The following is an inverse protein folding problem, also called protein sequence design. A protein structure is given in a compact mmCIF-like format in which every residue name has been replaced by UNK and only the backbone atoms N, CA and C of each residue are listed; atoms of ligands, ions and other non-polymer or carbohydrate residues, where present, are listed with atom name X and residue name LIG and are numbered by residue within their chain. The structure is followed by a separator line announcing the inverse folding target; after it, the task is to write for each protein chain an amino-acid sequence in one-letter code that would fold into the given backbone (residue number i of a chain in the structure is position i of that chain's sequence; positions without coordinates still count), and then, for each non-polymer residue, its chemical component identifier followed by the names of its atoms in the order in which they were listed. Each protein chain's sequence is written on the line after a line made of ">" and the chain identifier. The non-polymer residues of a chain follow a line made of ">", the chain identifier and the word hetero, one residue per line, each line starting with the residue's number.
data_IF_994844016009
#
_entry.id   IF_994844016009
#
_cell.length_a   1.000
_cell.length_b   1.000
_cell.length_c   1.000
_cell.angle_alpha   90.00
_cell.angle_beta   90.00
_cell.angle_gamma   90.00
#
_symmetry.space_group_name_H-M   'P 1'
#
loop_
_entity.id
_entity.type
_entity.pdbx_description
1 polymer ?
#
# COMPACT_ATOMS: atom_id res chain seq x y z
N UNK A 1 9.75 65.48 -30.18
CA UNK A 1 8.67 64.79 -30.94
C UNK A 1 9.14 63.74 -31.11
N UNK A 2 8.56 62.63 -29.41
CA UNK A 2 8.69 61.00 -29.78
C UNK A 2 7.70 60.75 -29.03
N UNK A 3 6.57 60.03 -30.07
CA UNK A 3 5.79 59.07 -29.98
C UNK A 3 5.97 58.34 -28.66
N UNK A 4 5.41 57.84 -27.69
CA UNK A 4 5.52 57.05 -26.81
C UNK A 4 4.13 55.76 -26.66
N UNK A 5 4.61 54.81 -27.58
CA UNK A 5 3.25 53.38 -28.13
C UNK A 5 2.96 53.30 -26.40
N UNK A 6 1.62 53.54 -26.36
CA UNK A 6 1.43 53.13 -25.03
C UNK A 6 0.96 51.10 -25.56
N UNK A 7 1.46 50.69 -24.87
CA UNK A 7 1.24 49.05 -24.90
C UNK A 7 0.18 48.31 -23.82
N UNK A 8 -0.55 48.62 -24.17
CA UNK A 8 -1.64 48.34 -23.59
C UNK A 8 -2.00 46.35 -23.18
N UNK A 9 -1.01 46.09 -22.33
CA UNK A 9 -1.28 44.56 -22.00
C UNK A 9 -2.52 43.71 -21.31
N UNK A 10 -3.09 43.62 -22.98
CA UNK A 10 -4.80 42.75 -22.79
C UNK A 10 -4.04 41.41 -22.24
N UNK A 11 -4.56 41.16 -20.26
CA UNK A 11 -4.29 39.87 -19.78
C UNK A 11 -5.59 39.52 -20.32
N UNK A 12 -5.44 38.33 -21.32
CA UNK A 12 -6.29 37.15 -22.02
C UNK A 12 -6.20 36.75 -20.46
N UNK A 13 -7.76 36.49 -19.78
CA UNK A 13 -7.87 35.51 -19.24
C UNK A 13 -8.22 33.97 -19.33
N UNK A 14 -7.30 33.21 -19.54
CA UNK A 14 -7.28 31.83 -20.02
C UNK A 14 -8.40 31.20 -18.65
N UNK A 15 -9.32 31.40 -18.94
CA UNK A 15 -10.98 30.83 -18.59
C UNK A 15 -10.33 29.40 -18.58
N UNK A 16 -10.06 28.60 -17.33
CA UNK A 16 -9.78 26.79 -17.64
C UNK A 16 -11.05 26.81 -17.24
N UNK A 17 -11.67 26.68 -19.17
CA UNK A 17 -13.30 25.98 -19.40
C UNK A 17 -13.24 24.45 -18.94
N UNK A 18 -13.64 23.90 -17.76
CA UNK A 18 -13.34 22.65 -17.46
C UNK A 18 -14.31 21.76 -18.87
N UNK A 19 -13.35 21.02 -19.22
CA UNK A 19 -13.94 19.86 -20.33
C UNK A 19 -14.50 19.00 -20.06
N UNK A 20 -15.45 18.33 -20.02
CA UNK A 20 -15.97 17.33 -20.03
C UNK A 20 -15.55 16.15 -21.86
N UNK A 21 -14.58 14.78 -20.76
CA UNK A 21 -14.15 13.97 -22.14
C UNK A 21 -15.72 12.77 -22.75
N UNK A 22 -15.37 12.74 -23.47
CA UNK A 22 -15.93 11.07 -24.16
C UNK A 22 -15.30 9.89 -24.05
N UNK A 23 -15.80 8.82 -23.22
CA UNK A 23 -15.26 7.38 -22.44
C UNK A 23 -15.22 6.96 -23.86
N UNK A 24 -14.52 5.54 -23.70
CA UNK A 24 -14.53 4.71 -25.00
C UNK A 24 -15.84 4.00 -25.06
N UNK A 25 -16.53 3.95 -24.28
CA UNK A 25 -17.77 3.37 -24.18
C UNK A 25 -19.10 4.55 -24.76
N UNK A 26 -19.10 5.83 -25.29
CA UNK A 26 -19.59 6.47 -25.58
C UNK A 26 -20.06 7.77 -24.12
N UNK A 27 -19.98 7.12 -22.83
CA UNK A 27 -20.30 7.98 -21.89
C UNK A 27 -19.23 9.23 -21.84
N UNK A 28 -19.91 10.86 -21.46
CA UNK A 28 -19.12 11.68 -20.66
C UNK A 28 -18.83 11.66 -19.18
N UNK A 29 -17.71 11.98 -19.35
CA UNK A 29 -17.18 12.23 -18.04
C UNK A 29 -16.40 13.52 -17.92
N UNK A 30 -16.78 14.50 -16.64
CA UNK A 30 -16.06 15.78 -16.46
C UNK A 30 -17.01 16.65 -16.08
N UNK A 31 -16.70 18.10 -16.79
CA UNK A 31 -17.74 19.38 -16.28
C UNK A 31 -17.83 20.07 -17.35
N UNK A 32 -19.25 20.54 -17.57
CA UNK A 32 -19.54 21.28 -19.40
C UNK A 32 -20.29 22.51 -18.80
N UNK A 33 -19.69 23.87 -18.37
CA UNK A 33 -20.55 24.91 -17.53
C UNK A 33 -21.12 24.45 -15.99
N UNK A 34 -22.50 24.24 -15.66
CA UNK A 34 -22.54 24.15 -14.48
C UNK A 34 -23.03 22.92 -14.12
N UNK A 35 -22.87 22.09 -15.27
CA UNK A 35 -23.27 20.13 -15.35
C UNK A 35 -21.88 19.36 -14.73
N UNK A 36 -22.25 18.53 -13.82
CA UNK A 36 -21.02 17.37 -13.96
C UNK A 36 -21.53 15.91 -14.10
N UNK A 37 -20.74 15.76 -15.08
CA UNK A 37 -21.18 13.88 -15.82
C UNK A 37 -20.05 13.23 -14.87
N UNK A 38 -20.88 12.09 -13.99
CA UNK A 38 -19.86 10.75 -13.15
C UNK A 38 -20.78 9.84 -13.56
N UNK A 39 -19.43 9.30 -14.17
CA UNK A 39 -19.55 7.73 -14.15
C UNK A 39 -18.70 6.87 -13.43
N UNK A 40 -19.66 5.93 -12.57
CA UNK A 40 -19.28 5.16 -11.78
C UNK A 40 -19.56 3.64 -11.90
N UNK A 41 -19.06 2.44 -11.67
CA UNK A 41 -18.74 1.28 -12.50
C UNK A 41 -20.43 0.73 -12.86
N UNK A 42 -20.85 1.13 -11.58
CA UNK A 42 -22.44 1.03 -11.60
C UNK A 42 -23.55 1.93 -12.03
N UNK A 43 -23.31 3.16 -11.91
CA UNK A 43 -24.08 3.96 -12.40
C UNK A 43 -23.88 5.77 -13.19
N UNK A 44 -24.16 5.92 -13.79
CA UNK A 44 -24.12 7.52 -14.94
C UNK A 44 -25.02 8.39 -14.45
N UNK A 45 -24.38 9.42 -14.04
CA UNK A 45 -25.63 10.32 -13.54
C UNK A 45 -25.04 11.81 -14.13
N UNK A 46 -25.88 12.96 -14.03
CA UNK A 46 -25.11 13.91 -14.10
C UNK A 46 -25.73 14.73 -12.88
N UNK A 47 -25.17 15.31 -12.32
CA UNK A 47 -25.48 16.58 -11.47
C UNK A 47 -25.18 18.10 -11.64
N UNK A 48 -25.46 19.16 -10.76
CA UNK A 48 -25.11 20.43 -10.72
C UNK A 48 -23.59 20.36 -10.11
N UNK A 49 -22.95 21.67 -10.46
CA UNK A 49 -21.28 21.77 -9.69
C UNK A 49 -22.11 22.69 -8.87
N UNK A 50 -21.55 22.40 -7.41
CA UNK A 50 -21.98 23.55 -6.66
C UNK A 50 -20.86 24.56 -7.01
N UNK A 51 -21.53 25.65 -6.57
CA UNK A 51 -21.53 27.36 -6.80
C UNK A 51 -20.52 27.52 -5.79
N UNK A 52 -20.21 27.23 -4.06
CA UNK A 52 -19.66 27.59 -3.46
C UNK A 52 -19.81 26.44 -2.18
N UNK A 53 -18.62 25.51 -1.88
CA UNK A 53 -18.25 25.13 -0.81
C UNK A 53 -17.59 25.53 0.01
N UNK A 54 -18.52 25.83 1.21
CA UNK A 54 -17.76 26.49 2.32
C UNK A 54 -17.39 25.40 3.19
N UNK A 55 -15.49 24.73 2.93
CA UNK A 55 -15.63 23.66 3.72
C UNK A 55 -14.95 24.19 5.59
N UNK A 56 -15.53 23.37 6.40
CA UNK A 56 -15.91 23.68 7.62
C UNK A 56 -14.20 23.06 8.36
N UNK A 57 -13.93 23.79 10.07
CA UNK A 57 -13.15 23.48 10.42
C UNK A 57 -12.28 22.04 10.18
N UNK A 58 -13.41 21.21 10.44
CA UNK A 58 -13.06 20.01 10.48
C UNK A 58 -12.61 19.20 9.03
N UNK A 59 -12.86 20.09 8.24
CA UNK A 59 -12.92 18.99 6.80
C UNK A 59 -11.53 19.62 6.29
N UNK A 60 -11.40 20.71 6.32
CA UNK A 60 -9.95 21.25 6.58
C UNK A 60 -8.80 20.96 6.98
N UNK A 61 -8.92 20.66 8.54
CA UNK A 61 -8.23 19.80 9.36
C UNK A 61 -7.95 17.90 9.07
N UNK A 62 -9.22 17.73 8.74
CA UNK A 62 -8.89 16.36 8.15
C UNK A 62 -8.24 15.97 6.41
N UNK A 63 -8.63 17.68 5.96
CA UNK A 63 -7.97 17.44 3.90
C UNK A 63 -6.32 17.90 4.94
N UNK A 64 -6.09 18.35 5.89
CA UNK A 64 -4.43 18.57 5.55
C UNK A 64 -4.02 17.22 6.59
N UNK A 65 -4.56 16.76 7.48
CA UNK A 65 -4.05 15.70 7.88
C UNK A 65 -3.76 14.08 6.82
N UNK A 66 -4.98 14.12 5.52
CA UNK A 66 -4.62 13.49 4.74
C UNK A 66 -3.70 13.77 3.39
N UNK A 67 -3.37 14.93 3.63
CA UNK A 67 -2.35 15.49 2.95
C UNK A 67 -0.59 15.22 3.56
N UNK A 68 -0.49 14.87 4.65
CA UNK A 68 0.56 14.69 5.58
C UNK A 68 0.85 13.17 5.53
N UNK A 69 -0.64 11.99 5.70
CA UNK A 69 -0.25 10.91 5.48
C UNK A 69 -0.06 10.65 3.90
N UNK A 70 -0.80 10.87 2.77
CA UNK A 70 -0.36 10.98 1.40
C UNK A 70 0.76 10.52 0.98
N UNK A 71 1.60 12.45 1.77
CA UNK A 71 3.22 12.35 1.10
C UNK A 71 4.14 11.63 2.01
N UNK A 72 3.87 10.74 2.96
CA UNK A 72 4.88 9.73 3.86
C UNK A 72 4.41 8.47 3.40
N UNK A 73 2.83 8.61 2.76
CA UNK A 73 2.69 7.40 1.79
C UNK A 73 3.22 6.71 0.56
N UNK A 74 3.76 7.95 0.12
CA UNK A 74 3.79 8.12 -0.85
C UNK A 74 5.94 7.65 -1.18
N UNK A 75 6.56 8.31 0.23
CA UNK A 75 8.15 7.59 0.43
C UNK A 75 8.37 6.26 0.88
N UNK A 76 7.24 6.32 1.86
CA UNK A 76 7.10 4.79 2.05
C UNK A 76 7.35 3.63 1.03
N UNK A 77 6.29 3.97 0.32
CA UNK A 77 6.01 3.06 -0.79
C UNK A 77 7.07 3.36 -1.79
N UNK A 78 7.97 4.00 -2.44
CA UNK A 78 9.04 4.39 -2.92
C UNK A 78 10.48 3.80 -2.33
N UNK A 79 10.30 3.38 -0.68
CA UNK A 79 11.68 3.14 -0.58
C UNK A 79 11.12 1.12 -0.46
N UNK A 80 10.01 0.82 -0.29
CA UNK A 80 9.49 -0.38 -0.56
C UNK A 80 9.87 -1.41 -1.88
N UNK A 81 9.47 -0.40 -2.66
CA UNK A 81 9.90 -0.99 -4.04
C UNK A 81 10.69 -0.62 -4.88
N UNK A 82 12.24 0.56 -4.07
CA UNK A 82 13.45 0.21 -4.33
C UNK A 82 13.72 -1.06 -3.95
N UNK A 83 13.49 -1.72 -2.72
CA UNK A 83 14.05 -2.75 -1.89
C UNK A 83 13.46 -4.21 -1.90
N UNK A 84 12.02 -4.21 -2.45
CA UNK A 84 11.40 -5.62 -3.19
C UNK A 84 10.48 -5.27 -4.24
N UNK A 85 10.83 -6.34 -4.97
CA UNK A 85 10.04 -6.87 -5.73
C UNK A 85 8.63 -7.01 -5.75
N UNK A 86 7.77 -5.96 -5.26
CA UNK A 86 6.08 -6.34 -5.01
C UNK A 86 5.59 -6.87 -5.69
N UNK A 87 4.46 -7.84 -5.89
CA UNK A 87 3.38 -8.07 -6.81
C UNK A 87 2.42 -7.31 -6.52
N UNK A 88 2.08 -5.84 -7.27
CA UNK A 88 1.17 -5.26 -7.28
C UNK A 88 -0.31 -5.28 -8.38
N UNK A 89 -1.31 -4.68 -8.00
CA UNK A 89 -2.28 -4.40 -8.82
C UNK A 89 -2.53 -2.93 -8.89
N UNK A 90 -2.85 -2.38 -10.07
CA UNK A 90 -2.74 -0.58 -10.59
C UNK A 90 -3.58 -0.11 -9.51
N UNK A 91 -4.20 -0.26 -8.35
CA UNK A 91 -4.81 0.12 -7.28
C UNK A 91 -4.50 0.25 -6.48
N UNK A 92 -3.61 -0.84 -6.26
CA UNK A 92 -2.96 -0.77 -4.98
C UNK A 92 -2.30 0.21 -3.86
N UNK A 93 -2.36 1.62 -4.81
CA UNK A 93 -1.64 2.63 -4.27
C UNK A 93 -2.39 3.56 -3.70
N UNK A 94 -3.73 3.38 -4.11
CA UNK A 94 -4.85 3.99 -3.50
C UNK A 94 -5.11 3.23 -2.02
N UNK A 95 -5.13 2.14 -2.26
CA UNK A 95 -5.73 1.35 -1.16
C UNK A 95 -4.52 1.65 -0.32
N UNK A 96 -3.08 1.66 -0.09
CA UNK A 96 -2.10 1.51 1.08
C UNK A 96 -2.48 2.69 1.40
N UNK A 97 -2.60 4.07 0.31
CA UNK A 97 -3.14 5.25 1.06
C UNK A 97 -3.79 5.45 2.29
N UNK A 98 -4.47 4.80 2.21
CA UNK A 98 -5.96 4.76 2.77
C UNK A 98 -5.74 4.03 4.29
N UNK A 99 -4.84 2.46 4.02
CA UNK A 99 -4.40 1.60 5.02
C UNK A 99 -3.16 2.67 6.29
N UNK A 100 -2.18 3.35 5.01
CA UNK A 100 -0.86 4.21 6.17
C UNK A 100 -1.71 5.61 6.97
N UNK A 101 -2.96 6.03 6.31
CA UNK A 101 -3.64 7.23 6.94
C UNK A 101 -4.16 6.73 8.47
N UNK A 102 -4.58 5.33 8.47
CA UNK A 102 -5.21 4.90 9.46
C UNK A 102 -3.51 4.10 10.75
N UNK A 103 -2.59 3.85 10.23
CA UNK A 103 -1.02 3.59 10.59
C UNK A 103 -0.90 4.87 11.28
N UNK A 104 -0.72 5.82 10.84
CA UNK A 104 -0.30 7.05 11.04
C UNK A 104 -1.06 7.79 11.95
N UNK A 105 -2.31 7.31 12.27
CA UNK A 105 -3.07 7.86 13.44
C UNK A 105 -2.02 7.67 14.63
N UNK A 106 -2.24 8.77 15.49
CA UNK A 106 -1.87 8.90 16.76
C UNK A 106 -3.30 8.54 17.65
N UNK A 107 -3.13 7.42 19.03
CA UNK A 107 -3.99 7.27 20.01
C UNK A 107 -4.15 8.76 20.42
N UNK A 108 -5.96 8.43 20.09
CA UNK A 108 -6.42 9.90 20.74
C UNK A 108 -6.55 9.90 22.45
N UNK A 109 -6.60 8.86 22.96
CA UNK A 109 -6.46 8.98 24.45
C UNK A 109 -5.10 8.26 25.16
N UNK A 110 -4.06 8.84 25.90
CA UNK A 110 -3.33 8.82 26.77
C UNK A 110 -2.00 9.74 26.54
N UNK A 111 -1.62 10.45 27.48
CA UNK A 111 -0.53 11.37 27.98
C UNK A 111 0.69 10.55 27.14
N UNK A 112 1.35 11.77 26.15
CA UNK A 112 3.01 11.42 25.89
C UNK A 112 3.69 12.41 27.14
N UNK A 113 3.34 11.82 28.41
CA UNK A 113 4.42 12.21 29.34
C UNK A 113 5.79 11.91 29.13
N UNK A 114 6.36 10.82 28.20
CA UNK A 114 7.25 10.41 28.29
C UNK A 114 8.50 10.76 27.29
N UNK A 115 7.92 12.11 26.59
CA UNK A 115 8.83 12.14 25.03
C UNK A 115 9.03 10.94 24.02
N UNK A 116 8.26 9.89 24.21
CA UNK A 116 8.15 8.95 23.29
C UNK A 116 7.37 9.57 21.88
N UNK A 117 8.14 9.11 20.91
CA UNK A 117 7.93 9.09 19.29
C UNK A 117 7.32 8.04 19.33
N UNK A 118 5.48 8.95 19.12
CA UNK A 118 4.23 7.88 18.83
C UNK A 118 4.24 7.20 17.38
N UNK A 119 4.93 6.11 17.21
CA UNK A 119 5.31 5.53 15.91
C UNK A 119 3.61 5.42 15.13
N UNK A 120 2.55 5.45 15.80
CA UNK A 120 1.26 5.44 15.19
C UNK A 120 1.05 3.78 15.67
N UNK A 121 -0.16 3.56 14.94
CA UNK A 121 -0.50 2.13 15.10
C UNK A 121 -0.20 0.95 13.44
N UNK A 122 0.75 0.81 13.22
CA UNK A 122 1.43 -0.05 12.26
C UNK A 122 0.61 -1.68 12.08
N UNK A 123 0.00 -1.94 12.92
CA UNK A 123 -0.68 -2.83 13.03
C UNK A 123 -2.03 -2.98 12.07
N UNK A 124 -2.45 -1.95 11.93
CA UNK A 124 -3.31 -1.52 11.04
C UNK A 124 -2.82 -2.03 9.41
N UNK A 125 -1.51 -1.99 9.38
CA UNK A 125 -1.15 -2.43 8.04
C UNK A 125 -1.59 -4.23 7.73
N UNK A 126 -1.14 -4.63 8.78
CA UNK A 126 -1.57 -6.07 8.40
C UNK A 126 -2.54 -6.93 7.73
N UNK A 127 -2.57 -7.53 6.83
CA UNK A 127 -3.75 -8.36 6.23
C UNK A 127 -3.42 -7.22 5.03
N UNK A 128 -3.45 -6.39 4.55
CA UNK A 128 -3.17 -5.71 3.45
C UNK A 128 -2.40 -6.19 1.89
N UNK A 129 -2.74 -6.63 1.29
CA UNK A 129 -2.78 -7.28 -0.57
C UNK A 129 -2.66 -6.36 -1.29
N UNK A 130 -0.92 -6.17 -1.82
CA UNK A 130 -0.54 -5.43 -2.85
C UNK A 130 -1.44 -5.60 -4.39
N UNK A 131 -1.21 -7.06 -4.11
CA UNK A 131 -2.61 -7.86 -5.54
C UNK A 131 -3.86 -7.93 -4.81
N UNK A 132 -5.51 -7.36 -4.85
CA UNK A 132 -6.18 -7.33 -4.41
C UNK A 132 -7.11 -8.45 -5.47
N UNK A 133 -6.49 -9.13 -6.69
CA UNK A 133 -6.80 -10.21 -7.43
C UNK A 133 -6.44 -11.45 -7.05
N UNK A 134 -5.12 -11.00 -6.33
CA UNK A 134 -4.93 -13.10 -5.78
C UNK A 134 -4.90 -12.64 -3.80
N UNK A 135 -5.93 -12.02 -3.47
CA UNK A 135 -5.66 -11.98 -1.82
C UNK A 135 -4.77 -13.05 -1.55
N UNK A 136 -4.53 -12.96 -0.19
CA UNK A 136 -3.79 -14.23 0.47
C UNK A 136 -4.80 -14.65 0.68
N UNK A 137 -6.12 -14.71 1.50
CA UNK A 137 -6.85 -15.52 2.46
C UNK A 137 -7.64 -16.04 1.08
N UNK A 138 -7.23 -16.12 -0.12
CA UNK A 138 -7.76 -16.72 -1.07
C UNK A 138 -6.39 -17.57 -2.07
N UNK A 139 -5.53 -17.16 -1.79
CA UNK A 139 -4.61 -18.19 -2.35
C UNK A 139 -3.46 -18.86 -1.44
N UNK A 140 -4.13 -18.85 -0.19
CA UNK A 140 -3.38 -19.88 0.80
C UNK A 140 -4.28 -20.35 2.19
N UNK A 141 -4.15 -21.08 2.46
CA UNK A 141 -5.16 -21.56 3.17
C UNK A 141 -4.40 -21.98 4.93
N UNK A 142 -3.57 -21.32 4.81
CA UNK A 142 -2.45 -21.14 6.47
C UNK A 142 -2.17 -19.48 6.13
N UNK A 143 -1.79 -19.09 7.72
CA UNK A 143 -1.15 -18.03 8.05
C UNK A 143 0.27 -18.36 9.15
N UNK A 144 1.13 -17.96 8.45
CA UNK A 144 2.54 -17.57 9.59
C UNK A 144 1.99 -17.06 11.13
N UNK A 145 2.78 -18.21 11.73
CA UNK A 145 2.14 -17.80 13.29
C UNK A 145 3.57 -16.79 13.86
N UNK A 146 3.12 -15.67 14.42
CA UNK A 146 4.32 -15.12 14.39
C UNK A 146 3.91 -14.54 16.29
N UNK A 147 5.61 -15.23 17.09
CA UNK A 147 5.59 -14.91 18.25
C UNK A 147 6.84 -13.91 18.79
N UNK A 148 6.69 -12.91 19.37
CA UNK A 148 7.62 -12.21 19.68
C UNK A 148 8.36 -12.82 21.45
N UNK A 149 9.13 -13.25 21.47
CA UNK A 149 10.35 -14.34 21.99
C UNK A 149 10.71 -13.25 23.20
N UNK A 150 10.91 -12.26 22.97
CA UNK A 150 11.35 -10.82 24.19
C UNK A 150 11.72 -9.54 23.33
N UNK A 151 12.00 -8.66 23.63
CA UNK A 151 11.98 -7.42 23.00
C UNK A 151 13.06 -7.03 21.74
N UNK A 152 13.29 -8.12 21.36
CA UNK A 152 14.89 -8.20 20.33
C UNK A 152 14.83 -9.43 19.43
N UNK A 153 13.28 -10.60 19.97
CA UNK A 153 13.92 -11.31 18.42
C UNK A 153 11.87 -11.94 18.24
N UNK A 154 11.49 -11.89 17.15
CA UNK A 154 10.56 -12.13 16.90
C UNK A 154 10.06 -13.75 15.87
N UNK A 155 9.72 -14.44 16.46
CA UNK A 155 9.65 -15.69 16.04
C UNK A 155 8.55 -16.07 14.92
N UNK A 156 8.74 -16.50 14.16
CA UNK A 156 7.62 -17.15 12.62
C UNK A 156 7.85 -18.54 12.57
N UNK A 157 6.60 -19.35 12.56
CA UNK A 157 6.09 -20.52 12.22
C UNK A 157 5.71 -20.86 10.88
N UNK A 158 6.15 -21.40 10.09
CA UNK A 158 5.56 -22.05 8.92
C UNK A 158 5.37 -24.03 9.41
N UNK A 159 3.15 -23.90 8.79
CA UNK A 159 3.39 -25.49 8.79
C UNK A 159 4.03 -26.13 7.46
N UNK A 160 4.03 -27.31 7.53
CA UNK A 160 4.55 -28.26 6.62
C UNK A 160 3.60 -27.91 5.14
N UNK A 161 4.04 -27.02 4.05
CA UNK A 161 3.12 -26.72 2.72
C UNK A 161 3.31 -27.33 1.43
N UNK A 162 2.58 -27.75 1.16
CA UNK A 162 2.11 -28.26 -0.10
C UNK A 162 1.19 -27.52 -1.11
N UNK A 163 1.93 -27.82 -2.62
CA UNK A 163 1.28 -26.75 -3.61
C UNK A 163 -0.31 -27.13 -4.00
N UNK A 164 -1.42 -27.38 -3.67
CA UNK A 164 -2.74 -27.67 -3.87
C UNK A 164 -3.52 -27.65 -2.60
N UNK A 165 -2.76 -27.73 -1.54
CA UNK A 165 -3.28 -28.11 0.15
C UNK A 165 -3.32 -26.60 0.98
N UNK A 166 -1.87 -26.52 0.98
CA UNK A 166 -1.83 -24.87 2.01
C UNK A 166 -1.67 -23.49 1.14
N UNK A 167 -1.02 -24.23 -0.59
CA UNK A 167 -1.21 -22.73 -0.99
C UNK A 167 -2.04 -23.29 -2.34
N UNK A 168 -3.20 -22.69 -3.09
CA UNK A 168 -3.67 -23.16 -4.24
C UNK A 168 -3.21 -22.99 -5.24
N UNK A 169 -3.67 -23.97 -5.91
CA UNK A 169 -2.72 -24.30 -7.12
C UNK A 169 -3.24 -23.61 -8.65
N UNK A 170 -3.34 -22.68 -9.02
CA UNK A 170 -4.02 -21.79 -10.37
C UNK A 170 -3.70 -23.06 -11.51
N UNK A 171 -4.54 -22.61 -12.13
CA UNK A 171 -4.30 -23.73 -13.64
C UNK A 171 -2.75 -23.41 -14.36
N UNK A 172 -1.96 -24.10 -14.74
CA UNK A 172 -0.81 -23.92 -15.28
C UNK A 172 0.56 -23.61 -14.82
N UNK A 173 0.24 -23.83 -13.51
CA UNK A 173 0.97 -23.54 -12.22
C UNK A 173 1.64 -24.91 -11.43
N UNK A 174 3.36 -24.75 -11.54
CA UNK A 174 3.96 -25.74 -11.59
C UNK A 174 5.05 -25.53 -9.68
N UNK A 175 4.71 -24.71 -9.47
CA UNK A 175 5.59 -24.80 -8.17
C UNK A 175 4.78 -22.78 -7.66
N UNK A 176 5.30 -23.08 -6.62
CA UNK A 176 5.15 -21.57 -6.05
C UNK A 176 6.10 -21.31 -4.84
N UNK A 177 7.23 -20.05 -4.89
CA UNK A 177 7.81 -19.42 -4.32
C UNK A 177 7.12 -18.84 -3.47
N UNK A 178 7.58 -19.15 -1.82
CA UNK A 178 6.76 -18.38 -0.98
C UNK A 178 7.83 -17.45 -0.11
N UNK A 179 7.95 -16.71 0.32
CA UNK A 179 9.29 -15.65 0.27
C UNK A 179 8.47 -14.60 1.72
N UNK A 180 9.19 -14.24 2.51
CA UNK A 180 9.20 -13.84 4.19
C UNK A 180 10.57 -12.67 4.05
N UNK A 181 10.24 -11.66 3.99
CA UNK A 181 11.23 -10.04 4.19
C UNK A 181 10.54 -9.56 5.49
N UNK A 182 11.52 -9.81 6.92
CA UNK A 182 11.43 -9.14 7.92
C UNK A 182 12.19 -7.34 7.88
N UNK A 183 11.45 -6.86 8.08
CA UNK A 183 12.74 -5.35 8.16
C UNK A 183 11.92 -4.35 9.19
N UNK A 184 12.27 -3.48 9.12
CA UNK A 184 12.33 -2.12 9.89
C UNK A 184 11.94 -0.86 8.75
N UNK A 185 11.30 -0.06 9.78
CA UNK A 185 11.16 0.80 8.39
C UNK A 185 10.58 2.10 9.41
N UNK A 186 10.91 3.36 9.50
CA UNK A 186 10.61 4.56 10.42
C UNK A 186 10.07 5.83 9.26
N UNK A 187 8.24 5.60 9.17
CA UNK A 187 8.26 6.49 8.48
C UNK A 187 7.44 7.74 8.56
N UNK A 188 7.82 8.30 10.09
CA UNK A 188 7.92 9.41 10.76
C UNK A 188 9.14 10.63 10.02
N UNK A 189 10.11 9.80 9.91
CA UNK A 189 11.43 10.52 9.19
C UNK A 189 10.92 11.21 7.96
N UNK A 190 12.14 12.26 7.41
CA UNK A 190 12.27 13.13 5.89
C UNK A 190 12.32 12.03 4.86
N UNK A 191 13.65 10.89 5.32
CA UNK A 191 13.89 10.19 4.29
C UNK A 191 13.61 9.03 5.25
N UNK A 192 12.85 8.17 4.37
CA UNK A 192 12.56 6.77 4.72
C UNK A 192 13.10 5.43 4.11
N UNK A 193 14.16 5.12 5.09
CA UNK A 193 14.50 3.78 4.50
C UNK A 193 14.25 2.49 4.83
N UNK A 194 14.09 1.24 4.17
CA UNK A 194 13.77 0.08 4.85
C UNK A 194 14.92 -0.46 5.31
N UNK A 195 15.30 -1.26 6.40
CA UNK A 195 16.21 -1.76 6.81
C UNK A 195 16.40 -3.52 6.61
N UNK A 196 15.96 -3.92 5.61
CA UNK A 196 15.97 -5.55 5.76
C UNK A 196 16.73 -6.21 7.00
N UNK A 197 15.89 -6.58 7.79
CA UNK A 197 16.64 -7.90 8.89
C UNK A 197 17.13 -9.18 8.79
N UNK A 198 16.34 -10.04 7.61
CA UNK A 198 15.80 -11.22 7.36
C UNK A 198 15.25 -11.38 6.60
N UNK A 199 15.55 -12.32 5.41
CA UNK A 199 14.95 -12.89 4.30
C UNK A 199 14.65 -14.36 4.64
N UNK A 200 13.39 -15.04 4.35
CA UNK A 200 13.22 -16.60 4.49
C UNK A 200 12.86 -16.74 3.07
N UNK A 201 13.25 -17.68 2.61
CA UNK A 201 12.18 -18.49 1.18
C UNK A 201 12.23 -19.69 1.13
N UNK A 202 11.46 -20.05 0.30
CA UNK A 202 11.07 -21.52 0.00
C UNK A 202 10.20 -21.99 -1.17
N UNK A 203 10.85 -22.87 -1.70
CA UNK A 203 9.89 -23.46 -3.33
C UNK A 203 9.07 -24.61 -2.72
N UNK A 204 7.74 -24.14 -3.13
CA UNK A 204 6.39 -25.18 -2.71
C UNK A 204 6.05 -25.56 -4.13
N UNK A 205 6.37 -26.93 -4.00
CA UNK A 205 6.32 -28.17 -4.95
C UNK A 205 4.66 -28.64 -5.03
N UNK A 206 4.31 -29.43 -6.08
CA UNK A 206 2.97 -30.71 -5.84
C UNK A 206 3.31 -31.44 -5.43
N UNK A 207 4.59 -31.93 -5.68
CA UNK A 207 4.82 -33.46 -5.29
C UNK A 207 5.35 -33.92 -4.10
N UNK A 208 5.84 -32.89 -3.22
CA UNK A 208 6.93 -32.82 -1.79
C UNK A 208 6.17 -31.95 -1.17
N UNK A 209 6.08 -32.27 0.31
CA UNK A 209 5.48 -31.53 1.22
C UNK A 209 6.55 -31.01 1.60
N UNK A 210 6.85 -29.66 1.94
CA UNK A 210 8.15 -29.02 2.80
C UNK A 210 8.01 -29.66 4.79
N UNK A 211 9.36 -29.43 5.42
CA UNK A 211 9.28 -30.00 6.41
C UNK A 211 8.40 -28.18 7.09
N UNK A 212 8.07 -28.63 8.16
CA UNK A 212 7.52 -27.38 9.06
C UNK A 212 8.47 -26.45 9.47
N UNK A 213 8.86 -25.15 9.49
CA UNK A 213 9.98 -24.27 9.31
C UNK A 213 9.43 -23.31 10.60
N UNK A 214 10.87 -23.04 11.30
CA UNK A 214 11.00 -21.76 12.35
C UNK A 214 11.94 -21.06 11.92
N UNK A 215 11.45 -19.85 11.96
CA UNK A 215 11.95 -18.35 11.59
C UNK A 215 12.36 -17.30 12.54
N UNK A 216 13.46 -17.56 13.11
CA UNK A 216 14.37 -16.12 13.94
C UNK A 216 14.73 -15.16 13.72
N UNK A 217 13.81 -14.20 14.10
CA UNK A 217 14.49 -12.88 13.07
C UNK A 217 15.13 -11.66 14.71
N UNK A 218 16.12 -11.34 14.20
CA UNK A 218 16.76 -10.38 15.48
C UNK A 218 16.23 -9.07 15.44
N UNK A 219 15.53 -8.71 16.26
CA UNK A 219 15.03 -6.87 16.28
C UNK A 219 16.48 -6.04 16.68
N UNK A 220 16.00 -4.71 16.09
CA UNK A 220 17.38 -3.74 16.46
C UNK A 220 16.68 -2.80 17.63
N UNK A 221 17.08 -2.24 18.66
CA UNK A 221 16.52 -1.42 19.70
C UNK A 221 15.94 0.03 19.17
N UNK A 222 16.47 0.49 18.08
CA UNK A 222 15.68 1.73 17.35
C UNK A 222 14.06 1.83 17.37
N UNK A 223 13.77 2.62 17.51
CA UNK A 223 12.42 2.82 17.48
C UNK A 223 11.75 2.69 15.93
N UNK A 224 10.94 1.68 15.66
CA UNK A 224 11.00 2.09 13.92
C UNK A 224 9.71 0.58 13.85
N UNK A 225 8.87 0.58 12.70
CA UNK A 225 8.11 -0.22 12.21
C UNK A 225 8.66 -1.29 12.21
N UNK A 226 8.36 -2.76 13.28
CA UNK A 226 8.92 -4.15 12.09
C UNK A 226 7.19 -4.84 11.76
N UNK A 227 8.23 -4.97 10.67
CA UNK A 227 7.24 -5.59 9.43
C UNK A 227 7.54 -6.65 8.72
N UNK A 228 6.99 -7.72 8.70
CA UNK A 228 7.16 -9.12 7.59
C UNK A 228 5.83 -8.89 6.11
N UNK A 229 6.52 -9.09 5.67
CA UNK A 229 6.30 -9.06 3.95
C UNK A 229 6.01 -10.50 3.84
N UNK A 230 5.15 -10.94 3.35
CA UNK A 230 4.92 -12.54 2.71
C UNK A 230 4.86 -12.29 1.16
N UNK A 231 5.46 -12.84 0.52
CA UNK A 231 5.10 -12.81 -1.35
C UNK A 231 5.05 -14.51 -1.44
N UNK A 232 4.12 -14.63 -2.44
CA UNK A 232 3.84 -15.86 -2.89
C UNK A 232 3.75 -15.46 -4.48
N UNK A 233 4.93 -16.25 -4.96
CA UNK A 233 4.78 -16.33 -6.51
C UNK A 233 4.90 -17.44 -7.36
N UNK A 234 4.11 -17.87 -7.98
CA UNK A 234 3.35 -18.39 -8.66
C UNK A 234 4.40 -18.52 -10.06
N UNK A 235 5.01 -19.71 -10.46
CA UNK A 235 6.06 -20.30 -11.64
C UNK A 235 4.68 -21.05 -12.29
N UNK A 236 5.04 -20.83 -13.89
CA UNK A 236 4.27 -21.33 -15.25
C UNK A 236 5.18 -22.48 -15.67
N UNK A 237 4.38 -23.21 -15.97
CA UNK A 237 5.50 -24.04 -17.40
C UNK A 237 5.79 -23.30 -18.98
N UNK A 238 5.08 -22.54 -18.74
CA UNK A 238 5.21 -21.59 -20.15
C UNK A 238 5.38 -20.61 -19.66
N UNK A 239 6.63 -20.29 -20.83
CA UNK A 239 7.48 -18.88 -20.81
C UNK A 239 6.17 -18.09 -21.34
N UNK A 240 5.68 -16.92 -20.41
CA UNK A 240 4.39 -15.91 -20.74
C UNK A 240 5.41 -14.83 -21.36
N UNK A 241 4.51 -14.65 -22.52
CA UNK A 241 5.07 -13.60 -23.41
C UNK A 241 5.00 -12.12 -22.70
N UNK A 242 4.31 -11.85 -21.62
CA UNK A 242 4.15 -10.60 -21.02
C UNK A 242 4.48 -11.10 -19.45
N UNK A 243 5.49 -10.30 -19.02
CA UNK A 243 6.15 -10.03 -17.77
C UNK A 243 5.42 -9.84 -16.55
N UNK A 244 4.06 -10.38 -16.09
CA UNK A 244 2.99 -10.82 -14.69
C UNK A 244 3.20 -11.43 -14.16
N UNK A 245 4.51 -11.85 -13.35
CA UNK A 245 4.55 -13.06 -12.39
C UNK A 245 3.09 -12.79 -11.53
N UNK A 246 2.03 -13.69 -11.68
CA UNK A 246 1.17 -14.34 -10.79
C UNK A 246 1.55 -14.13 -9.47
N UNK A 247 0.71 -13.79 -8.34
CA UNK A 247 1.00 -14.20 -6.83
C UNK A 247 0.55 -12.52 -6.07
N UNK A 248 1.29 -12.63 -4.99
CA UNK A 248 0.62 -11.64 -4.13
C UNK A 248 1.93 -11.18 -3.17
N UNK A 249 1.70 -9.75 -2.65
CA UNK A 249 2.75 -9.13 -1.36
C UNK A 249 1.93 -8.68 -0.75
N UNK A 250 1.63 -9.36 0.27
CA UNK A 250 0.93 -9.13 1.60
C UNK A 250 1.56 -8.62 3.13
N UNK A 251 0.77 -7.60 3.57
CA UNK A 251 2.22 -7.87 5.00
C UNK A 251 1.20 -8.17 5.80
N UNK A 252 1.73 -9.68 6.70
CA UNK A 252 1.44 -10.71 7.41
C UNK A 252 1.80 -10.53 8.51
N UNK A 253 2.42 -9.57 9.22
CA UNK A 253 2.72 -9.18 10.70
C UNK A 253 3.46 -7.33 10.74
N UNK A 254 3.19 -6.61 11.60
CA UNK A 254 3.46 -4.89 11.51
C UNK A 254 3.02 -4.45 13.15
N UNK A 255 4.16 -4.34 13.72
CA UNK A 255 4.65 -3.83 15.41
C UNK A 255 5.18 -2.95 15.20
N UNK A 256 5.15 -1.86 16.29
CA UNK A 256 5.60 -0.85 16.84
C UNK A 256 6.69 -1.20 17.72
N UNK A 257 8.29 -1.26 17.01
CA UNK A 257 9.34 -1.66 18.37
C UNK A 257 9.86 -0.44 19.15
N UNK A 258 10.39 -0.41 20.02
CA UNK A 258 11.06 0.91 21.18
C UNK A 258 9.68 1.73 21.95
N UNK A 259 8.50 0.99 22.03
CA UNK A 259 6.84 1.69 23.02
C UNK A 259 7.53 0.92 23.97
N UNK A 260 8.34 1.13 25.12
CA UNK A 260 7.91 0.67 26.24
C UNK A 260 8.13 1.92 27.34
#
# INVERSE_FOLDING_TARGET
>A
MRDEKNYSYLYSYFTITTMARILKNGNLSGAVGNLVFVNTETQNYVRTKPSHLKQSQKTKAAAAAFGVASAKDKLYRHALLEQFALLTDRMYAARHRARMAKALRQPTEGNSENGNLHLGLPESLTGFDFNSQFPWEKITHFYPIFKQLNTHQLQCMLPPLQLGKEIRLPQGIKSAELRLDAFTVNPMLDTVQVNVLSTYSIEVSRVETSLPALWTVDIPESPAWLIVLGTIIFQSNTPQMTGSSQGNSTYLFAKSTGAN
#
